data_IF_068640321023
#
_entry.id   IF_068640321023
#
_cell.length_a   1.000
_cell.length_b   1.000
_cell.length_c   1.000
_cell.angle_alpha   90.00
_cell.angle_beta   90.00
_cell.angle_gamma   90.00
#
_symmetry.space_group_name_H-M   'P 1'
#
loop_
_entity.id
_entity.type
_entity.pdbx_description
1 polymer ?
#
# COMPACT_ATOMS: atom_id res chain seq x y z
N UNK A 1 15.61 -76.24 16.31
CA UNK A 1 16.63 -75.09 16.21
C UNK A 1 16.13 -74.14 15.04
N UNK A 2 15.57 -73.93 15.69
CA UNK A 2 14.38 -72.75 14.80
C UNK A 2 14.95 -71.26 14.75
N UNK A 3 15.26 -70.67 14.00
CA UNK A 3 15.94 -69.56 14.05
C UNK A 3 14.79 -68.73 13.52
N UNK A 4 14.37 -67.80 14.40
CA UNK A 4 13.60 -66.21 14.24
C UNK A 4 13.92 -65.47 13.63
N UNK A 5 13.79 -64.53 12.88
CA UNK A 5 14.11 -63.50 11.68
C UNK A 5 12.98 -62.07 12.50
N UNK A 6 13.84 -61.55 13.03
CA UNK A 6 13.15 -60.17 13.62
C UNK A 6 13.49 -58.93 12.53
N UNK A 7 11.85 -58.69 11.42
CA UNK A 7 12.38 -57.40 10.48
C UNK A 7 12.28 -56.08 11.50
N UNK A 8 13.28 -54.89 11.75
CA UNK A 8 12.89 -53.69 11.73
C UNK A 8 12.47 -53.22 10.96
N UNK A 9 11.37 -52.75 11.13
CA UNK A 9 10.28 -51.66 10.71
C UNK A 9 11.00 -50.11 10.82
N UNK A 10 12.04 -50.14 10.08
CA UNK A 10 12.39 -48.07 9.91
C UNK A 10 10.98 -47.44 9.55
N UNK A 11 10.65 -46.95 10.54
CA UNK A 11 9.62 -45.33 10.65
C UNK A 11 10.08 -44.50 10.01
N UNK A 12 9.88 -44.11 8.53
CA UNK A 12 10.32 -42.35 7.82
C UNK A 12 9.46 -41.69 8.36
N UNK A 13 9.91 -40.63 9.63
CA UNK A 13 9.12 -39.63 10.05
C UNK A 13 8.93 -38.47 8.59
N UNK A 14 8.38 -38.41 7.70
CA UNK A 14 8.21 -37.65 7.17
C UNK A 14 8.16 -36.06 7.73
N UNK A 15 9.55 -35.46 8.62
CA UNK A 15 9.34 -34.05 8.98
C UNK A 15 8.83 -33.05 7.60
N UNK A 16 7.51 -32.18 7.93
CA UNK A 16 6.78 -31.64 6.98
C UNK A 16 7.26 -29.78 7.54
N UNK A 17 8.58 -29.63 6.93
CA UNK A 17 9.42 -28.40 7.23
C UNK A 17 8.52 -27.01 6.83
N UNK A 18 7.75 -27.32 8.19
CA UNK A 18 6.63 -25.93 7.75
C UNK A 18 7.89 -24.57 7.51
N UNK A 19 8.11 -23.81 6.27
CA UNK A 19 8.59 -22.84 6.14
C UNK A 19 8.28 -21.63 6.49
N UNK A 20 8.61 -21.16 7.94
CA UNK A 20 7.79 -20.01 8.46
C UNK A 20 8.68 -18.63 7.57
N UNK A 21 7.11 -18.28 7.23
CA UNK A 21 7.43 -16.92 6.47
C UNK A 21 7.69 -15.67 7.36
N UNK A 22 8.73 -15.59 7.02
CA UNK A 22 9.28 -14.02 8.07
C UNK A 22 7.78 -13.05 8.13
N UNK A 23 7.77 -12.49 9.29
CA UNK A 23 6.47 -11.75 9.32
C UNK A 23 6.71 -10.19 8.42
N UNK A 24 6.11 -10.42 7.67
CA UNK A 24 6.25 -8.82 6.44
C UNK A 24 6.19 -7.90 7.53
N UNK A 25 6.96 -7.27 7.67
CA UNK A 25 7.37 -6.24 8.25
C UNK A 25 7.18 -5.01 7.29
N UNK A 26 6.82 -3.84 7.19
CA UNK A 26 6.89 -2.48 6.50
C UNK A 26 8.19 -2.54 5.84
N UNK A 27 8.39 -2.53 4.13
CA UNK A 27 9.77 -2.51 3.34
C UNK A 27 10.21 -0.61 3.99
N UNK A 28 11.22 -1.19 4.21
CA UNK A 28 12.20 -0.03 4.69
C UNK A 28 13.63 -0.06 3.44
N UNK A 29 13.17 1.62 2.65
CA UNK A 29 14.15 1.10 1.71
C UNK A 29 15.24 2.60 1.98
N UNK A 30 16.41 2.60 0.97
CA UNK A 30 17.44 3.15 0.91
C UNK A 30 16.81 4.48 -0.03
N UNK A 31 16.58 5.83 0.75
CA UNK A 31 15.70 6.96 0.17
C UNK A 31 16.56 7.51 -1.18
N UNK A 32 16.62 7.29 -2.49
CA UNK A 32 17.23 8.01 -3.44
C UNK A 32 17.58 9.19 -2.96
N UNK A 33 18.82 9.89 -4.18
CA UNK A 33 19.18 11.18 -4.18
C UNK A 33 18.06 12.00 -4.38
N UNK A 34 17.50 13.65 -4.11
CA UNK A 34 16.75 14.15 -4.72
C UNK A 34 16.60 14.27 -6.32
N UNK A 35 17.56 13.80 -7.10
CA UNK A 35 17.90 13.75 -8.95
C UNK A 35 17.13 12.37 -8.86
N UNK A 36 16.98 11.81 -8.11
CA UNK A 36 16.02 10.32 -8.39
C UNK A 36 14.93 10.25 -7.69
N UNK A 37 13.78 9.21 -8.38
CA UNK A 37 12.43 9.17 -7.64
C UNK A 37 11.96 7.78 -7.37
N UNK A 38 12.89 6.46 -7.84
CA UNK A 38 12.40 5.32 -7.62
C UNK A 38 12.73 4.79 -6.35
N UNK A 39 11.93 3.56 -6.18
CA UNK A 39 12.19 3.12 -4.37
C UNK A 39 11.78 1.77 -4.47
N UNK A 40 12.81 0.48 -4.05
CA UNK A 40 11.93 -0.66 -4.36
C UNK A 40 12.51 -1.65 -5.47
N UNK A 41 11.77 -2.89 -6.08
CA UNK A 41 11.62 -3.09 -7.47
C UNK A 41 10.90 -4.34 -7.69
N UNK A 42 10.35 -4.25 -8.67
CA UNK A 42 9.29 -4.83 -9.27
C UNK A 42 9.86 -6.53 -9.19
N UNK A 43 8.87 -7.47 -8.76
CA UNK A 43 9.57 -8.93 -8.58
C UNK A 43 8.09 -9.90 -9.35
N UNK A 44 8.17 -11.02 -10.02
CA UNK A 44 7.53 -11.78 -10.11
C UNK A 44 7.44 -13.15 -9.47
N UNK A 45 6.29 -13.62 -9.12
CA UNK A 45 5.90 -14.83 -8.27
C UNK A 45 5.09 -15.54 -8.84
N UNK A 46 5.36 -17.12 -8.67
CA UNK A 46 4.20 -18.17 -9.37
C UNK A 46 3.09 -18.47 -8.23
N UNK A 47 2.01 -18.10 -8.41
CA UNK A 47 0.94 -18.57 -8.22
C UNK A 47 0.80 -19.96 -7.40
N UNK A 48 0.28 -20.37 -6.94
CA UNK A 48 0.65 -21.78 -6.10
C UNK A 48 -1.36 -22.18 -6.24
N UNK A 49 -1.39 -23.51 -6.27
CA UNK A 49 -3.12 -23.66 -6.32
C UNK A 49 -4.02 -23.01 -5.87
N UNK A 50 -3.74 -23.14 -4.23
CA UNK A 50 -4.52 -22.23 -2.96
C UNK A 50 -4.29 -20.75 -3.17
N UNK A 51 -3.59 -19.90 -3.99
CA UNK A 51 -3.03 -18.84 -3.71
C UNK A 51 -4.33 -17.90 -4.30
N UNK A 52 -5.00 -16.98 -3.85
CA UNK A 52 -5.47 -15.48 -4.06
C UNK A 52 -4.60 -14.52 -4.49
N UNK A 53 -4.76 -13.73 -5.28
CA UNK A 53 -4.32 -12.46 -5.28
C UNK A 53 -4.29 -11.23 -4.33
N UNK A 54 -5.51 -11.55 -3.39
CA UNK A 54 -5.34 -11.07 -1.75
C UNK A 54 -3.76 -11.48 -0.59
N UNK A 55 -3.88 -13.18 -1.03
CA UNK A 55 -3.11 -13.66 -0.06
C UNK A 55 -1.71 -13.49 -0.74
N UNK A 56 -1.56 -13.32 -2.06
CA UNK A 56 -0.20 -13.07 -2.47
C UNK A 56 0.13 -11.28 -2.25
N UNK A 57 -0.76 -10.41 -2.29
CA UNK A 57 -0.79 -9.06 -1.70
C UNK A 57 -0.17 -8.92 -0.61
N UNK A 58 -0.88 -10.01 0.48
CA UNK A 58 -0.55 -9.69 1.90
C UNK A 58 0.96 -10.27 2.32
N UNK A 59 0.99 -11.30 1.68
CA UNK A 59 2.49 -12.14 1.71
C UNK A 59 4.00 -10.76 1.26
N UNK A 60 3.25 -9.80 0.42
CA UNK A 60 4.61 -9.07 -0.35
C UNK A 60 4.11 -7.63 -0.19
N UNK A 61 3.17 -7.68 1.08
CA UNK A 61 3.37 -6.11 1.60
C UNK A 61 2.52 -4.75 0.33
N UNK A 62 1.44 -5.47 -0.23
CA UNK A 62 1.33 -5.14 -1.22
C UNK A 62 -0.57 -4.78 -1.03
N UNK A 63 -1.25 -3.55 -1.37
CA UNK A 63 -2.74 -3.72 -1.43
C UNK A 63 -3.68 -4.10 -2.46
N UNK A 64 -4.55 -4.47 -2.32
CA UNK A 64 -5.49 -5.17 -3.43
C UNK A 64 -5.49 -4.21 -4.41
N UNK A 65 -6.03 -3.54 -4.86
CA UNK A 65 -6.09 -2.20 -6.09
C UNK A 65 -5.02 -2.51 -7.07
N UNK A 66 -3.54 -2.63 -5.91
CA UNK A 66 -2.44 -2.69 -6.83
C UNK A 66 -2.05 -3.58 -7.48
N UNK A 67 -2.34 -5.04 -6.43
CA UNK A 67 -1.62 -6.47 -7.47
C UNK A 67 -2.91 -6.97 -8.61
N UNK A 68 -3.84 -6.19 -8.12
CA UNK A 68 -5.14 -6.34 -9.29
C UNK A 68 -4.80 -5.08 -10.73
N UNK A 69 -4.51 -4.54 -10.78
CA UNK A 69 -3.95 -3.47 -11.40
C UNK A 69 -3.08 -3.90 -12.43
N UNK A 70 -1.74 -4.29 -11.52
CA UNK A 70 -0.66 -5.21 -11.86
C UNK A 70 -1.02 -6.07 -12.73
N UNK A 71 -1.80 -7.02 -12.83
CA UNK A 71 -2.42 -7.99 -13.46
C UNK A 71 -3.76 -8.57 -14.09
N UNK A 72 -4.06 -7.17 -14.89
CA UNK A 72 -4.88 -7.20 -16.15
C UNK A 72 -5.37 -8.76 -16.60
N UNK A 73 -6.36 -9.10 -16.40
CA UNK A 73 -6.95 -10.49 -17.01
C UNK A 73 -6.54 -11.67 -16.09
N UNK A 74 -6.02 -11.39 -15.14
CA UNK A 74 -5.29 -12.46 -13.57
C UNK A 74 -7.09 -12.36 -12.96
N UNK A 75 -7.42 -13.69 -12.40
CA UNK A 75 -8.65 -13.69 -11.87
C UNK A 75 -8.50 -13.33 -10.47
N UNK A 76 -8.67 -12.52 -9.81
CA UNK A 76 -8.08 -11.96 -8.53
C UNK A 76 -8.25 -13.46 -7.25
N UNK A 77 -9.27 -14.29 -7.40
CA UNK A 77 -9.50 -15.36 -6.83
C UNK A 77 -8.93 -16.50 -6.62
N UNK A 78 -9.35 -16.75 -8.28
CA UNK A 78 -7.83 -18.09 -9.25
C UNK A 78 -7.42 -17.46 -10.11
N UNK A 79 -6.60 -17.70 -9.20
CA UNK A 79 -5.27 -17.24 -10.10
C UNK A 79 -4.42 -17.73 -11.05
N UNK A 80 -4.55 -19.62 -10.65
CA UNK A 80 -4.25 -20.97 -11.24
C UNK A 80 -3.29 -21.12 -10.99
N UNK A 81 -2.17 -22.51 -10.73
CA UNK A 81 -1.16 -22.42 -10.35
C UNK A 81 -0.34 -22.29 -11.24
N UNK A 82 0.82 -21.73 -11.06
CA UNK A 82 1.77 -21.65 -12.37
C UNK A 82 1.85 -20.45 -12.70
N UNK A 83 0.76 -19.56 -12.72
CA UNK A 83 0.37 -18.35 -12.90
C UNK A 83 1.67 -17.15 -12.87
N UNK A 84 2.35 -16.44 -13.62
CA UNK A 84 3.16 -15.31 -13.33
C UNK A 84 2.33 -14.04 -12.48
N UNK A 85 3.25 -13.72 -11.37
CA UNK A 85 2.11 -12.70 -10.63
C UNK A 85 2.96 -11.24 -10.71
N UNK A 86 3.20 -10.83 -11.10
CA UNK A 86 3.59 -9.48 -11.05
C UNK A 86 3.30 -8.82 -9.89
N UNK A 87 4.84 -8.82 -8.89
CA UNK A 87 4.32 -7.95 -7.58
C UNK A 87 4.84 -6.42 -7.70
N UNK A 88 3.76 -5.68 -7.26
CA UNK A 88 4.44 -4.22 -7.55
C UNK A 88 4.88 -3.35 -6.31
N UNK A 89 6.41 -3.89 -6.63
CA UNK A 89 6.90 -3.53 -4.97
C UNK A 89 7.86 -2.21 -5.32
N UNK A 90 8.08 -1.70 -6.53
CA UNK A 90 8.67 -0.60 -6.95
C UNK A 90 7.90 0.83 -7.30
N UNK A 91 8.81 1.87 -6.59
CA UNK A 91 7.45 2.91 -6.85
C UNK A 91 8.12 4.45 -7.25
N UNK A 92 7.41 5.36 -7.73
CA UNK A 92 7.84 6.37 -7.67
C UNK A 92 7.60 7.33 -7.19
N UNK A 93 8.59 7.77 -6.08
CA UNK A 93 8.06 8.56 -4.99
C UNK A 93 7.23 10.06 -5.65
N UNK A 94 6.18 9.93 -4.41
CA UNK A 94 5.33 11.29 -4.94
C UNK A 94 6.33 12.60 -5.13
N UNK A 95 5.57 13.78 -5.81
CA UNK A 95 6.43 15.23 -5.71
C UNK A 95 5.65 15.83 -4.56
N UNK A 96 6.32 15.49 -3.33
CA UNK A 96 5.70 16.54 -2.00
C UNK A 96 7.46 16.06 -1.61
N UNK A 97 7.55 17.13 -0.17
CA UNK A 97 8.70 16.85 0.39
C UNK A 97 8.91 15.78 1.46
N UNK A 98 10.45 15.16 1.61
CA UNK A 98 10.73 13.75 1.65
C UNK A 98 10.65 14.06 3.48
N UNK A 99 9.83 14.40 3.70
CA UNK A 99 9.57 14.53 5.25
C UNK A 99 8.21 13.89 6.07
N UNK A 100 8.10 13.64 6.61
CA UNK A 100 6.77 12.99 7.94
C UNK A 100 6.51 11.44 6.96
N UNK A 101 5.20 11.94 6.82
CA UNK A 101 4.44 10.73 6.00
C UNK A 101 3.59 11.85 4.51
N UNK A 102 3.81 10.75 4.08
CA UNK A 102 3.24 11.55 2.44
C UNK A 102 2.05 10.22 2.49
N UNK A 103 0.81 10.65 2.04
CA UNK A 103 -0.19 9.56 1.14
C UNK A 103 -0.51 10.22 0.24
N UNK A 104 -0.45 9.25 -0.80
CA UNK A 104 -0.82 9.21 -2.24
C UNK A 104 -2.16 8.61 -2.75
N UNK A 105 -3.38 8.96 -2.69
CA UNK A 105 -4.50 8.04 -2.53
C UNK A 105 -5.02 7.44 -3.63
N UNK A 106 -4.77 7.94 -4.91
CA UNK A 106 -5.01 7.02 -6.26
C UNK A 106 -3.78 5.78 -6.44
N UNK A 107 -2.87 5.82 -5.47
CA UNK A 107 -2.14 4.59 -5.42
C UNK A 107 -2.43 3.69 -4.19
N UNK A 108 -2.98 4.20 -3.35
CA UNK A 108 -3.48 3.06 -2.32
C UNK A 108 -2.35 2.91 -1.37
N UNK A 109 -1.38 4.35 -0.90
CA UNK A 109 -0.49 3.99 -0.50
C UNK A 109 0.00 5.07 0.21
N UNK A 110 0.79 5.11 1.44
CA UNK A 110 1.66 5.59 2.48
C UNK A 110 3.49 5.57 2.51
N UNK A 111 3.56 6.81 2.71
CA UNK A 111 5.42 6.84 3.22
C UNK A 111 5.59 7.44 4.25
N UNK A 112 6.64 6.84 4.11
CA UNK A 112 7.13 7.37 5.97
C UNK A 112 8.28 7.92 5.50
N UNK A 113 9.30 9.24 5.82
CA UNK A 113 10.55 9.40 5.71
C UNK A 113 10.83 9.68 6.79
N UNK A 114 11.82 8.57 7.07
CA UNK A 114 12.51 8.74 8.62
C UNK A 114 13.44 10.05 8.87
N UNK A 115 12.81 10.20 9.76
CA UNK A 115 14.27 11.58 10.46
C UNK A 115 15.74 10.87 9.86
N UNK A 116 16.27 12.25 9.56
CA UNK A 116 17.63 11.88 9.03
C UNK A 116 18.73 11.27 10.93
N UNK A 117 19.19 10.60 10.73
CA UNK A 117 20.56 9.99 11.89
C UNK A 117 21.56 10.21 11.29
N UNK A 118 22.53 10.98 12.49
CA UNK A 118 23.88 11.38 11.53
C UNK A 118 24.51 9.79 11.58
N UNK A 119 25.49 9.65 10.14
CA UNK A 119 26.12 8.76 9.33
C UNK A 119 25.06 7.66 8.98
N UNK A 120 24.05 7.79 9.04
CA UNK A 120 22.79 6.63 8.89
C UNK A 120 22.47 7.29 7.07
N UNK A 121 22.21 6.23 6.56
CA UNK A 121 21.95 6.89 4.98
C UNK A 121 20.21 7.30 5.22
N UNK A 122 19.45 8.50 4.09
CA UNK A 122 18.13 8.49 4.51
C UNK A 122 17.54 7.32 3.84
N UNK A 123 16.52 7.18 4.18
CA UNK A 123 15.15 6.31 4.68
C UNK A 123 13.89 6.61 4.30
N UNK A 124 13.01 5.44 3.53
CA UNK A 124 11.67 5.63 3.25
C UNK A 124 11.13 4.25 3.34
N UNK A 125 9.86 4.27 4.35
CA UNK A 125 8.89 2.80 4.75
C UNK A 125 7.93 3.11 3.92
N UNK A 126 7.19 2.34 3.03
CA UNK A 126 6.32 2.60 2.31
C UNK A 126 5.08 1.26 2.83
N UNK A 127 4.03 1.96 2.70
CA UNK A 127 2.52 0.95 3.04
C UNK A 127 1.47 0.95 2.66
N UNK A 128 0.95 -0.21 2.22
CA UNK A 128 -0.34 -0.25 1.61
C UNK A 128 -1.19 -0.09 2.43
N UNK A 129 -2.48 0.76 2.01
CA UNK A 129 -3.37 1.30 2.81
C UNK A 129 -4.89 1.30 1.95
N UNK A 130 -5.90 1.22 2.91
CA UNK A 130 -7.43 1.98 2.80
C UNK A 130 -7.93 3.20 2.69
N UNK A 131 -8.48 3.89 2.03
CA UNK A 131 -8.93 5.47 2.02
C UNK A 131 -10.26 5.22 2.08
N UNK A 132 -10.85 6.17 1.85
CA UNK A 132 -12.20 6.69 2.15
C UNK A 132 -12.62 6.32 1.24
N UNK A 133 -14.19 5.79 0.89
CA UNK A 133 -15.12 5.71 -0.51
C UNK A 133 -15.47 6.85 -1.10
N UNK A 134 -16.20 6.45 -1.79
CA UNK A 134 -16.86 7.88 -2.56
C UNK A 134 -17.53 8.65 -2.28
N UNK A 135 -18.49 8.43 -1.29
CA UNK A 135 -19.11 9.16 -0.37
C UNK A 135 -18.77 9.74 0.65
N UNK A 136 -17.31 9.20 0.96
CA UNK A 136 -16.64 9.34 2.11
C UNK A 136 -14.88 9.37 1.97
N UNK A 137 -14.81 10.82 1.63
CA UNK A 137 -13.52 11.08 0.56
C UNK A 137 -12.41 10.97 1.89
N UNK A 138 -11.32 10.52 1.97
CA UNK A 138 -10.15 11.27 2.54
C UNK A 138 -9.71 12.46 2.19
N UNK A 139 -9.46 13.50 3.15
CA UNK A 139 -9.20 14.75 2.93
C UNK A 139 -7.70 14.80 2.11
N UNK A 140 -7.45 16.10 1.14
CA UNK A 140 -6.50 15.97 0.56
C UNK A 140 -5.70 17.41 1.54
N UNK A 141 -4.75 17.35 1.11
CA UNK A 141 -3.54 18.19 2.35
C UNK A 141 -2.89 18.15 3.04
N UNK A 142 -2.07 19.53 3.59
CA UNK A 142 -1.15 19.34 4.86
C UNK A 142 -2.06 19.24 6.01
N UNK A 143 -1.78 18.37 7.22
CA UNK A 143 -2.31 17.80 8.63
C UNK A 143 -1.07 17.24 9.01
N UNK A 144 -1.46 17.34 10.54
CA UNK A 144 -0.28 16.35 11.35
C UNK A 144 -0.82 15.31 12.19
N UNK A 145 -0.08 14.43 12.61
CA UNK A 145 -0.42 13.77 13.57
C UNK A 145 -0.55 14.56 15.38
N UNK A 146 -1.88 14.92 15.92
CA UNK A 146 -2.26 15.51 16.82
C UNK A 146 -2.48 14.48 18.31
N UNK A 147 -2.73 12.97 18.59
CA UNK A 147 -3.11 12.19 18.96
C UNK A 147 -2.23 11.00 19.01
N UNK A 148 -2.18 10.40 19.75
CA UNK A 148 -1.77 8.27 19.59
C UNK A 148 -2.52 7.59 20.46
N UNK A 149 -2.84 7.08 20.27
CA UNK A 149 -4.22 5.58 21.19
C UNK A 149 -3.48 4.25 20.51
N UNK A 150 -3.27 3.44 22.05
CA UNK A 150 -3.28 2.40 21.94
C UNK A 150 -4.51 1.49 22.27
N UNK A 151 -4.65 0.63 21.48
CA UNK A 151 -6.38 -0.01 22.11
C UNK A 151 -7.68 1.03 22.18
N UNK A 152 -7.78 1.53 20.83
CA UNK A 152 -8.95 2.79 21.07
C UNK A 152 -10.46 1.97 21.40
N UNK A 153 -11.24 2.74 22.37
CA UNK A 153 -12.76 2.63 21.72
C UNK A 153 -13.00 2.92 20.57
N UNK A 154 -13.87 2.80 19.92
CA UNK A 154 -14.40 3.10 18.56
C UNK A 154 -15.86 3.31 19.40
N UNK A 155 -15.87 5.10 18.68
CA UNK A 155 -17.32 5.75 18.81
C UNK A 155 -17.75 5.92 17.47
N UNK A 156 -18.65 5.01 16.74
CA UNK A 156 -18.98 5.42 15.40
C UNK A 156 -20.05 6.64 15.11
N UNK A 157 -19.78 7.38 14.54
CA UNK A 157 -20.97 8.29 14.33
C UNK A 157 -22.07 8.20 13.86
N UNK A 158 -22.94 8.98 14.37
CA UNK A 158 -24.20 9.07 14.40
C UNK A 158 -24.68 8.78 12.65
N UNK A 159 -23.62 9.30 11.16
CA UNK A 159 -24.19 8.76 9.98
C UNK A 159 -23.80 7.32 10.15
N UNK A 160 -22.84 7.08 10.28
CA UNK A 160 -21.83 5.75 10.41
C UNK A 160 -23.23 4.83 10.82
N UNK A 161 -23.80 5.00 12.14
CA UNK A 161 -24.92 3.94 13.11
C UNK A 161 -25.89 4.29 12.24
N UNK A 162 -26.38 5.60 11.38
CA UNK A 162 -27.68 5.12 9.93
C UNK A 162 -27.53 4.50 9.21
N UNK A 163 -26.58 4.84 8.57
CA UNK A 163 -26.21 4.17 7.42
C UNK A 163 -26.48 2.26 8.02
N UNK A 164 -25.52 1.82 8.62
CA UNK A 164 -25.63 0.54 9.05
C UNK A 164 -27.20 -0.45 9.33
N UNK A 165 -27.61 0.84 10.36
CA UNK A 165 -29.12 0.72 10.60
C UNK A 165 -30.38 0.68 9.57
N UNK A 166 -29.85 1.12 8.27
CA UNK A 166 -30.78 0.80 7.30
C UNK A 166 -30.46 -0.65 6.22
N UNK A 167 -29.21 -1.21 6.55
CA UNK A 167 -28.78 -2.15 5.79
C UNK A 167 -29.01 -3.59 7.27
N UNK A 168 -30.22 -3.03 8.36
CA UNK A 168 -30.30 -4.07 9.59
C UNK A 168 -29.30 -4.45 10.50
N UNK A 169 -28.19 -3.93 10.48
CA UNK A 169 -26.80 -3.80 11.44
C UNK A 169 -26.89 -2.53 11.91
N UNK A 170 -27.42 -2.97 13.28
CA UNK A 170 -27.72 -1.75 14.18
C UNK A 170 -26.14 -1.61 15.50
N UNK A 171 -25.55 -0.65 15.00
CA UNK A 171 -24.25 -0.80 15.63
C UNK A 171 -24.23 0.15 17.09
N UNK A 172 -23.54 -0.58 18.11
CA UNK A 172 -23.54 0.18 19.72
C UNK A 172 -23.15 1.54 19.50
N UNK A 173 -23.47 2.33 20.75
CA UNK A 173 -23.41 3.46 20.56
C UNK A 173 -21.26 3.16 20.76
N UNK A 174 -20.60 2.45 21.34
CA UNK A 174 -19.48 2.12 21.33
C UNK A 174 -18.75 0.71 21.09
N UNK A 175 -18.17 0.77 20.78
CA UNK A 175 -17.13 -0.89 20.46
C UNK A 175 -15.93 -0.67 21.14
N UNK A 176 -15.60 -0.99 22.38
CA UNK A 176 -14.68 -1.16 23.15
C UNK A 176 -13.20 -1.81 22.55
N UNK A 177 -11.98 -1.74 22.97
CA UNK A 177 -11.15 -2.49 22.40
C UNK A 177 -11.29 -4.30 22.88
N UNK A 178 -10.66 -4.67 21.30
CA UNK A 178 -11.18 -6.41 20.99
C UNK A 178 -10.65 -6.38 19.91
N UNK A 179 -11.12 -7.75 19.52
CA UNK A 179 -11.21 -8.77 17.91
C UNK A 179 -12.01 -8.05 17.50
N UNK A 180 -12.95 -7.20 17.88
CA UNK A 180 -14.22 -7.24 16.86
C UNK A 180 -14.32 -5.06 16.83
N UNK A 181 -13.18 -4.77 16.94
CA UNK A 181 -13.12 -3.49 17.39
C UNK A 181 -12.37 -2.77 15.63
N UNK A 182 -13.32 -1.97 14.62
CA UNK A 182 -12.91 -1.78 13.51
C UNK A 182 -11.31 -0.80 13.32
N UNK A 183 -11.51 -0.18 14.39
CA UNK A 183 -10.11 0.53 14.47
C UNK A 183 -8.77 -0.10 14.75
N UNK A 184 -8.90 -1.67 15.00
CA UNK A 184 -7.53 -2.39 15.68
C UNK A 184 -6.61 -1.78 16.85
N UNK A 185 -5.52 -2.27 16.76
CA UNK A 185 -4.77 -2.05 18.21
C UNK A 185 -4.00 -0.55 18.12
N UNK A 186 -4.25 0.38 17.56
CA UNK A 186 -3.58 1.09 17.15
C UNK A 186 -4.22 2.37 16.38
N UNK A 187 -4.33 3.80 16.92
CA UNK A 187 -4.87 5.03 16.16
C UNK A 187 -3.93 6.32 16.26
N UNK A 188 -3.91 6.86 15.16
CA UNK A 188 -2.97 8.21 15.12
C UNK A 188 -4.02 8.97 14.67
N UNK A 189 -4.62 10.52 15.67
CA UNK A 189 -5.64 10.92 15.37
C UNK A 189 -4.72 11.88 14.04
N UNK A 190 -5.70 12.70 13.43
CA UNK A 190 -5.03 13.85 11.95
C UNK A 190 -5.80 15.39 12.78
N UNK A 191 -4.89 16.33 12.45
CA UNK A 191 -5.59 18.02 12.67
C UNK A 191 -6.47 18.07 11.70
N UNK A 192 -7.20 17.34 11.07
CA UNK A 192 -8.36 17.53 10.11
C UNK A 192 -10.08 17.40 10.72
N UNK A 193 -10.84 18.10 10.80
CA UNK A 193 -12.20 18.68 11.63
C UNK A 193 -12.88 17.10 10.56
N UNK A 194 -14.06 16.59 11.38
CA UNK A 194 -14.45 15.42 11.09
C UNK A 194 -14.23 13.98 12.12
N UNK A 195 -12.68 13.89 12.76
CA UNK A 195 -11.55 12.52 13.35
C UNK A 195 -11.28 11.75 12.59
N UNK A 196 -10.87 12.40 11.84
CA UNK A 196 -9.89 11.28 10.86
C UNK A 196 -8.56 10.86 11.22
N UNK A 197 -8.60 9.74 11.04
CA UNK A 197 -7.51 8.53 11.74
C UNK A 197 -6.93 8.08 10.62
N UNK A 198 -5.62 7.81 11.11
CA UNK A 198 -4.53 6.69 10.55
C UNK A 198 -4.97 5.03 11.66
N UNK A 199 -5.29 4.34 11.33
CA UNK A 199 -5.83 3.22 11.97
C UNK A 199 -5.24 1.76 11.60
N UNK A 200 -5.26 1.00 12.75
CA UNK A 200 -5.08 -0.65 12.25
C UNK A 200 -6.45 -1.06 11.50
N UNK A 201 -6.67 -2.66 11.64
CA UNK A 201 -7.78 -2.96 11.20
C UNK A 201 -8.14 -4.53 12.13
N UNK A 202 -9.42 -4.77 12.15
CA UNK A 202 -10.13 -6.38 12.46
C UNK A 202 -9.80 -7.26 11.17
N UNK A 203 -9.80 -6.44 9.97
CA UNK A 203 -10.21 -7.20 8.60
C UNK A 203 -9.07 -6.83 7.56
N UNK A 204 -8.15 -7.03 7.55
CA UNK A 204 -6.82 -7.07 6.86
C UNK A 204 -7.06 -7.69 5.39
N UNK A 205 -7.89 -8.22 5.07
CA UNK A 205 -8.33 -8.61 3.71
C UNK A 205 -8.87 -7.54 2.79
N UNK A 206 -9.21 -6.46 3.08
CA UNK A 206 -9.28 -5.28 2.62
C UNK A 206 -8.34 -4.18 2.56
N UNK A 207 -7.44 -4.60 2.85
CA UNK A 207 -6.00 -3.36 2.16
C UNK A 207 -5.91 -2.99 0.88
N UNK A 208 -5.57 -1.80 0.95
CA UNK A 208 -5.43 -1.84 -0.87
C UNK A 208 -6.81 -1.36 -1.34
N UNK A 209 -8.15 -0.95 -0.37
CA UNK A 209 -8.97 -1.08 -1.46
C UNK A 209 -10.20 1.05 -0.63
N UNK A 210 -11.02 1.34 -1.42
CA UNK A 210 -11.77 1.84 -0.86
C UNK A 210 -12.87 1.64 -0.45
N UNK A 211 -12.75 1.36 1.15
CA UNK A 211 -13.75 0.64 2.02
C UNK A 211 -13.92 1.63 3.35
N UNK A 212 -13.59 2.76 3.84
CA UNK A 212 -13.46 3.52 4.43
C UNK A 212 -14.43 4.68 4.42
N UNK A 213 -14.80 5.42 6.05
CA UNK A 213 -15.58 6.21 5.96
C UNK A 213 -14.62 7.35 6.26
N UNK A 214 -13.51 7.33 4.76
CA UNK A 214 -12.70 8.43 5.00
C UNK A 214 -11.23 8.71 5.89
N UNK A 215 -11.16 7.13 6.89
CA UNK A 215 -9.70 7.33 7.69
C UNK A 215 -9.06 6.37 6.78
N UNK A 216 -7.79 6.25 7.25
CA UNK A 216 -6.88 5.48 6.60
C UNK A 216 -6.24 4.16 7.24
N UNK A 217 -6.78 3.26 6.67
CA UNK A 217 -6.56 1.70 7.32
C UNK A 217 -5.31 1.14 6.86
N UNK A 218 -4.51 0.53 7.98
CA UNK A 218 -3.55 -0.10 7.58
C UNK A 218 -3.51 -1.58 8.14
N UNK A 219 -2.52 -2.79 7.91
CA UNK A 219 -2.22 -3.73 8.32
C UNK A 219 -2.07 -3.87 9.71
N UNK A 220 -2.37 -4.34 10.71
CA UNK A 220 -2.27 -4.61 11.62
C UNK A 220 -0.75 -4.31 12.68
N UNK A 221 0.08 -5.02 11.73
CA UNK A 221 1.41 -4.52 12.15
C UNK A 221 2.08 -3.62 11.72
N UNK A 222 1.85 -3.02 10.48
CA UNK A 222 1.94 -1.61 9.72
C UNK A 222 1.99 -0.44 10.72
N UNK A 223 0.44 -0.23 10.72
CA UNK A 223 0.28 0.51 11.90
C UNK A 223 0.69 0.45 13.60
N UNK A 224 0.77 -0.58 14.08
CA UNK A 224 2.06 -0.73 15.29
C UNK A 224 3.51 -0.67 14.73
N UNK A 225 3.88 -0.79 13.82
CA UNK A 225 5.38 0.04 13.64
C UNK A 225 4.90 1.66 13.31
N UNK A 226 4.03 1.82 12.75
CA UNK A 226 3.87 3.67 12.56
C UNK A 226 3.71 4.44 14.25
N UNK A 227 2.93 3.64 14.47
CA UNK A 227 2.70 3.92 15.89
C UNK A 227 3.99 4.08 16.91
N UNK A 228 5.04 3.59 16.76
CA UNK A 228 6.05 3.07 17.50
C UNK A 228 6.95 4.54 17.24
N UNK A 229 7.03 4.19 15.79
CA UNK A 229 8.22 5.50 15.11
C UNK A 229 7.29 6.84 15.13
N UNK A 230 6.30 7.30 14.45
CA UNK A 230 5.95 8.68 14.80
C UNK A 230 5.28 9.05 15.46
N UNK A 231 6.05 10.46 16.04
CA UNK A 231 5.58 11.49 17.33
C UNK A 231 4.59 12.31 16.70
N UNK A 232 4.23 12.62 17.92
CA UNK A 232 2.99 13.53 17.45
C UNK A 232 3.83 15.13 17.19
N UNK A 233 2.96 15.67 16.48
CA UNK A 233 3.38 16.74 15.80
C UNK A 233 4.05 16.40 14.48
N UNK A 234 4.31 15.07 13.74
CA UNK A 234 4.68 14.71 12.64
C UNK A 234 3.67 15.17 11.11
N UNK A 235 4.19 15.63 10.77
CA UNK A 235 3.29 16.31 9.39
C UNK A 235 2.70 15.44 8.51
N UNK A 236 1.71 15.03 8.22
CA UNK A 236 0.96 14.47 7.09
C UNK A 236 0.76 14.64 5.58
N UNK A 237 0.98 14.95 4.69
CA UNK A 237 1.24 15.13 3.40
C UNK A 237 -0.49 14.23 3.10
N UNK A 238 -1.30 14.79 2.54
CA UNK A 238 -2.98 13.78 1.83
C UNK A 238 -2.64 14.77 0.19
N UNK A 239 -2.18 13.23 -0.75
CA UNK A 239 -1.61 13.94 -2.17
C UNK A 239 -2.98 13.16 -3.10
N UNK A 240 -3.18 13.81 -4.41
CA UNK A 240 -3.90 13.25 -5.66
C UNK A 240 -2.73 13.06 -6.26
N UNK A 241 -2.11 12.12 -6.52
CA UNK A 241 -0.96 12.09 -8.15
C UNK A 241 -1.58 10.85 -8.44
N UNK A 242 -2.14 10.50 -9.60
CA UNK A 242 -2.16 9.16 -10.10
C UNK A 242 -0.85 9.08 -11.17
N UNK A 243 -0.33 10.02 -11.74
CA UNK A 243 0.72 10.07 -12.60
C UNK A 243 2.09 10.56 -11.78
N UNK A 244 3.19 10.05 -11.87
CA UNK A 244 4.35 10.20 -11.75
C UNK A 244 5.42 9.76 -12.61
N UNK A 245 6.26 10.71 -12.70
CA UNK A 245 7.70 10.68 -13.73
C UNK A 245 8.47 10.60 -12.38
N UNK A 246 9.97 9.82 -13.12
CA UNK A 246 10.68 10.20 -11.53
C UNK A 246 11.92 9.20 -12.52
N UNK A 247 13.45 10.12 -12.15
CA UNK A 247 14.93 9.35 -12.69
C UNK A 247 14.96 8.14 -12.12
N UNK A 248 15.48 7.40 -12.61
CA UNK A 248 16.80 6.25 -11.59
C UNK A 248 18.09 5.94 -12.67
N UNK A 249 19.18 5.68 -12.35
CA UNK A 249 20.34 5.23 -13.18
C UNK A 249 19.91 5.86 -14.58
N UNK A 250 19.68 7.12 -14.42
CA UNK A 250 20.16 7.70 -15.86
C UNK A 250 18.59 7.85 -17.04
N UNK A 251 17.35 6.77 -16.51
CA UNK A 251 16.54 6.50 -17.51
C UNK A 251 15.39 6.81 -16.60
N UNK A 252 14.60 8.07 -17.41
CA UNK A 252 13.05 8.24 -16.92
C UNK A 252 11.93 7.06 -17.18
N UNK A 253 11.34 7.32 -15.98
CA UNK A 253 9.90 6.39 -15.91
C UNK A 253 8.97 6.67 -15.75
N UNK A 254 7.80 6.04 -16.16
CA UNK A 254 6.55 6.35 -15.96
C UNK A 254 5.54 5.73 -14.92
N UNK A 255 4.89 6.43 -13.99
CA UNK A 255 3.99 5.33 -13.18
C UNK A 255 2.62 6.18 -13.43
N UNK A 256 1.42 5.33 -13.69
CA UNK A 256 0.22 5.56 -13.75
C UNK A 256 -0.42 4.43 -13.28
N UNK A 257 -1.58 5.58 -12.39
CA UNK A 257 -2.66 4.85 -11.38
C UNK A 257 -3.97 5.09 -12.24
N UNK A 258 -5.33 3.86 -11.64
CA UNK A 258 -6.33 4.80 -12.28
C UNK A 258 -6.62 6.12 -11.35
N UNK A 259 -7.08 6.84 -11.42
CA UNK A 259 -7.88 8.01 -10.89
C UNK A 259 -9.03 8.10 -10.07
N UNK A 260 -8.90 8.60 -8.92
CA UNK A 260 -10.07 8.81 -8.05
C UNK A 260 -11.31 8.85 -9.16
N UNK A 261 -12.62 8.31 -8.78
CA UNK A 261 -13.69 8.94 -9.42
C UNK A 261 -13.72 10.02 -9.03
N UNK A 262 -13.90 10.51 -7.84
CA UNK A 262 -14.06 12.09 -7.85
C UNK A 262 -12.26 12.97 -7.79
N UNK A 263 -11.51 12.46 -7.94
CA UNK A 263 -10.30 13.24 -8.40
C UNK A 263 -10.63 14.61 -9.76
N UNK A 264 -10.02 15.67 -8.97
CA UNK A 264 -9.96 16.70 -9.96
C UNK A 264 -8.78 17.25 -10.84
N UNK A 265 -7.72 16.05 -9.97
CA UNK A 265 -6.49 16.05 -11.03
C UNK A 265 -6.48 15.57 -12.45
N UNK A 266 -5.99 15.97 -13.40
CA UNK A 266 -5.64 15.88 -14.14
C UNK A 266 -5.48 14.35 -14.69
N UNK A 267 -5.56 13.33 -15.82
CA UNK A 267 -5.42 11.82 -15.98
C UNK A 267 -5.13 12.22 -17.56
N UNK A 268 -5.00 10.34 -18.07
CA UNK A 268 -5.09 10.42 -19.27
C UNK A 268 -3.59 10.64 -19.86
N UNK A 269 -3.82 10.85 -21.05
CA UNK A 269 -2.71 10.33 -22.15
C UNK A 269 -1.90 11.68 -21.93
N UNK A 270 -2.42 13.17 -22.18
CA UNK A 270 -2.27 14.68 -21.62
C UNK A 270 -1.54 14.47 -20.71
N UNK A 271 -1.99 13.68 -19.60
CA UNK A 271 -1.48 14.43 -17.77
C UNK A 271 -0.14 13.56 -18.28
N UNK A 272 -0.30 12.48 -18.47
CA UNK A 272 1.25 11.04 -19.01
C UNK A 272 2.45 11.87 -19.71
N UNK A 273 1.68 12.65 -20.93
CA UNK A 273 3.03 13.61 -21.56
C UNK A 273 3.40 14.78 -20.84
N UNK A 274 2.42 15.67 -20.08
CA UNK A 274 2.72 16.95 -19.07
C UNK A 274 4.11 16.26 -18.27
N UNK A 275 3.50 15.15 -17.33
CA UNK A 275 4.16 14.71 -16.35
C UNK A 275 5.79 14.36 -16.83
N UNK A 276 5.87 13.81 -18.33
CA UNK A 276 7.29 13.35 -18.63
C UNK A 276 7.92 14.61 -19.05
N UNK A 277 7.71 15.58 -19.65
CA UNK A 277 7.85 16.82 -20.43
C UNK A 277 8.17 17.24 -19.05
N UNK A 278 7.82 18.22 -17.72
CA UNK A 278 8.11 18.19 -16.84
C UNK A 278 9.35 17.33 -15.87
N UNK A 279 9.68 16.19 -16.38
CA UNK A 279 10.85 15.67 -15.69
C UNK A 279 11.92 15.86 -16.40
N UNK A 280 11.60 16.21 -17.92
CA UNK A 280 12.62 16.12 -18.74
C UNK A 280 12.94 17.84 -18.56
N UNK A 281 12.77 18.70 -18.19
CA UNK A 281 13.05 20.25 -17.63
C UNK A 281 14.78 20.54 -17.23
N UNK A 282 14.91 19.29 -16.85
CA UNK A 282 16.13 19.56 -16.02
C UNK A 282 16.95 18.64 -16.12
N UNK A 283 16.82 17.69 -17.32
CA UNK A 283 17.73 16.24 -17.94
C UNK A 283 16.82 16.20 -19.20
N UNK A 284 17.71 16.10 -20.42
CA UNK A 284 17.14 15.95 -21.61
C UNK A 284 17.17 14.27 -21.63
N UNK A 285 16.32 14.12 -22.71
CA UNK A 285 16.45 12.64 -23.26
C UNK A 285 15.46 12.54 -23.89
N UNK A 286 15.71 11.53 -24.86
CA UNK A 286 15.11 10.95 -25.67
C UNK A 286 13.88 9.99 -25.68
N UNK A 287 12.76 10.44 -25.78
CA UNK A 287 11.14 9.59 -24.85
C UNK A 287 10.71 8.67 -25.99
N UNK A 288 10.53 7.68 -25.41
CA UNK A 288 9.81 6.39 -26.29
C UNK A 288 7.82 6.89 -26.03
N UNK A 289 7.36 8.01 -26.57
CA UNK A 289 6.14 8.70 -26.41
C UNK A 289 4.78 7.30 -27.07
N UNK A 290 5.41 5.73 -27.59
CA UNK A 290 4.47 5.37 -27.81
C UNK A 290 4.47 4.03 -26.19
N UNK A 291 5.40 4.30 -25.19
CA UNK A 291 6.02 3.40 -23.95
C UNK A 291 4.73 4.71 -22.96
N UNK A 292 4.71 5.74 -22.84
CA UNK A 292 4.08 7.25 -22.52
C UNK A 292 2.58 6.17 -22.80
N UNK A 293 1.83 6.62 -24.24
CA UNK A 293 1.09 6.20 -24.36
C UNK A 293 0.11 4.99 -23.90
N UNK A 294 1.28 3.91 -24.30
CA UNK A 294 0.84 2.81 -23.70
C UNK A 294 0.81 2.45 -22.02
N UNK A 295 1.22 2.98 -21.22
CA UNK A 295 1.06 3.49 -20.14
C UNK A 295 0.06 4.35 -19.10
N UNK A 296 -0.36 4.99 -19.80
CA UNK A 296 -1.63 5.90 -19.59
C UNK A 296 -2.73 4.88 -19.74
N UNK A 297 -2.70 3.82 -20.95
CA UNK A 297 -4.07 3.79 -21.57
C UNK A 297 -3.86 2.17 -19.63
N UNK A 298 -3.01 1.73 -19.79
CA UNK A 298 -3.01 0.65 -18.95
C UNK A 298 -3.20 0.77 -17.58
N UNK A 299 -2.75 1.86 -17.24
CA UNK A 299 -2.68 2.25 -15.77
C UNK A 299 -2.14 1.31 -14.66
N UNK A 300 -1.32 0.53 -14.61
CA UNK A 300 -0.71 -0.48 -13.84
C UNK A 300 0.04 -0.38 -13.07
N UNK A 301 0.18 0.62 -12.48
CA UNK A 301 0.07 1.52 -11.38
C UNK A 301 2.38 0.56 -11.02
N UNK A 302 2.78 0.00 -12.21
CA UNK A 302 4.01 -0.21 -12.05
C UNK A 302 4.52 0.58 -12.76
N UNK A 303 6.03 1.10 -12.23
CA UNK A 303 6.75 2.20 -13.21
C UNK A 303 7.47 1.47 -14.40
N UNK A 304 7.71 2.29 -15.43
CA UNK A 304 7.86 1.41 -16.60
C UNK A 304 8.54 3.17 -17.70
N UNK A 305 10.26 1.91 -17.93
CA UNK A 305 10.69 2.90 -18.39
C UNK A 305 10.16 3.42 -19.87
N UNK A 306 10.45 5.03 -20.16
CA UNK A 306 9.93 5.91 -20.79
C UNK A 306 11.14 6.53 -22.01
N UNK A 307 12.24 6.23 -21.07
CA UNK A 307 13.34 7.10 -21.88
C UNK A 307 13.96 5.86 -22.36
N UNK A 308 14.92 6.00 -22.96
CA UNK A 308 16.32 5.79 -23.82
C UNK A 308 17.35 6.08 -23.18
#
# INVERSE_FOLDING_TARGET
MTFVRGGCAAWIVCGSLWATHPAAGARTLALPPEAEALVGSTTTVSARYEDTLPDIARAHEVGYEAIVAANPGVDPWLPGAGTPIVVPTEHILPDAPRTGVVLNLPEFRLYHYHAPAPGAPARVSTYPVSIGDVDWRTPLGLTRVVSKVKRPSWYPPASIRAEHARDGNVLPAVVPPGPDNPLGEYALRLAVPGGYLIHGTNKPYGIGMRVTHGCVRLYPEHIARLYRELPVGTPVRIVDQPIKAGWKDGVLYLEVHAPLAESRTESGATAAVRAVIAATKRRDAAIDWDAVTRAARERRGVPVPVSR
#
